data_IF_893105285432
#
_entry.id   IF_893105285432
#
_cell.length_a   1.000
_cell.length_b   1.000
_cell.length_c   1.000
_cell.angle_alpha   90.00
_cell.angle_beta   90.00
_cell.angle_gamma   90.00
#
_symmetry.space_group_name_H-M   'P 1'
#
loop_
_entity.id
_entity.type
_entity.pdbx_description
1 polymer ?
#
# COMPACT_ATOMS: atom_id res chain seq x y z
N UNK A 1 -4.18 3.04 16.03
CA UNK A 1 -3.25 2.71 16.90
C UNK A 1 -1.90 3.61 16.32
N UNK A 2 -1.12 3.89 17.23
CA UNK A 2 0.25 5.15 16.55
C UNK A 2 -0.55 6.00 15.55
N UNK A 3 -0.22 6.12 14.68
CA UNK A 3 -0.72 6.96 13.63
C UNK A 3 -1.28 6.76 12.38
N UNK A 4 -1.45 5.18 12.97
CA UNK A 4 -2.22 4.46 11.56
C UNK A 4 -3.70 5.09 11.84
N UNK A 5 -4.23 4.97 10.35
CA UNK A 5 -5.90 5.09 10.57
C UNK A 5 -6.36 3.50 9.46
N UNK A 6 -7.96 3.70 9.61
CA UNK A 6 -8.71 3.31 9.18
C UNK A 6 -9.89 4.48 7.54
N UNK A 7 -9.85 3.83 6.61
CA UNK A 7 -10.41 5.32 6.41
C UNK A 7 -11.65 4.66 5.70
N UNK A 8 -13.19 4.47 5.70
CA UNK A 8 -14.12 4.38 5.74
C UNK A 8 -14.60 4.82 4.25
N UNK A 9 -14.72 4.32 3.12
CA UNK A 9 -15.31 5.05 2.33
C UNK A 9 -16.85 4.91 2.02
N UNK A 10 -17.24 3.19 2.40
CA UNK A 10 -18.71 3.37 2.46
C UNK A 10 -19.85 3.78 3.71
N UNK A 11 -19.25 4.51 4.75
CA UNK A 11 -19.68 5.04 6.04
C UNK A 11 -21.17 5.36 5.59
N UNK A 12 -20.74 6.39 4.64
CA UNK A 12 -22.04 7.49 4.38
C UNK A 12 -23.05 7.05 3.56
N UNK A 13 -22.93 5.38 2.86
CA UNK A 13 -24.26 5.23 1.83
C UNK A 13 -25.41 4.77 2.62
N UNK A 14 -26.47 4.64 1.81
CA UNK A 14 -27.59 4.16 2.94
C UNK A 14 -27.61 2.79 2.70
N UNK A 15 -27.13 1.99 1.40
CA UNK A 15 -26.91 0.48 1.53
C UNK A 15 -25.76 -0.11 2.07
N UNK A 16 -24.96 0.39 2.77
CA UNK A 16 -23.47 0.50 3.36
C UNK A 16 -23.38 -0.96 3.93
N UNK A 17 -24.66 -1.77 5.13
CA UNK A 17 -24.89 -2.88 5.88
C UNK A 17 -24.78 -3.85 4.62
N UNK A 18 -25.28 -3.90 3.13
CA UNK A 18 -25.29 -4.72 1.87
C UNK A 18 -23.81 -4.22 1.27
N UNK A 19 -23.64 -3.82 1.02
CA UNK A 19 -22.40 -3.35 0.65
C UNK A 19 -20.97 -4.32 0.90
N UNK A 20 -20.40 -4.90 -0.24
CA UNK A 20 -19.09 -6.26 0.25
C UNK A 20 -17.74 -5.22 0.91
N UNK A 21 -18.04 -5.74 2.76
CA UNK A 21 -16.42 -4.99 3.03
C UNK A 21 -15.10 -5.39 2.44
N UNK A 22 -14.41 -4.26 1.85
CA UNK A 22 -13.18 -5.27 1.76
C UNK A 22 -12.20 -4.08 2.09
N UNK A 23 -11.18 -4.71 2.74
CA UNK A 23 -10.22 -3.94 3.69
C UNK A 23 -8.74 -3.42 2.51
N UNK A 24 -8.31 -2.53 2.22
CA UNK A 24 -7.35 -2.16 0.96
C UNK A 24 -6.17 -1.89 1.87
N UNK A 25 -5.27 -2.85 1.74
CA UNK A 25 -3.45 -2.86 2.26
C UNK A 25 -3.25 -2.09 1.44
N UNK A 26 -2.38 -0.80 1.60
CA UNK A 26 -1.86 -0.09 0.30
C UNK A 26 0.12 -0.64 1.24
N UNK A 27 1.03 -0.58 -0.31
CA UNK A 27 2.34 -0.85 0.47
C UNK A 27 2.36 0.10 1.65
N UNK A 28 3.71 -0.06 2.13
CA UNK A 28 4.21 1.20 3.06
C UNK A 28 5.33 2.11 2.69
N UNK A 29 5.96 1.79 1.18
CA UNK A 29 6.35 2.43 0.30
C UNK A 29 5.34 4.17 0.31
N UNK A 30 4.45 3.62 -0.68
CA UNK A 30 3.51 4.67 -0.96
C UNK A 30 2.15 4.87 -0.23
N UNK A 31 2.36 6.31 0.09
CA UNK A 31 0.84 6.50 0.99
C UNK A 31 -0.01 5.87 0.98
N UNK A 32 -1.16 5.98 1.62
CA UNK A 32 -2.53 5.26 1.24
C UNK A 32 -3.39 5.86 -0.02
N UNK A 33 -3.14 7.18 -0.59
CA UNK A 33 -3.82 8.41 -1.49
C UNK A 33 -3.44 7.92 -2.63
N UNK A 34 -2.67 6.88 -3.16
CA UNK A 34 -2.57 6.25 -4.52
C UNK A 34 -3.29 5.64 -4.62
N UNK A 35 -4.38 5.10 -4.10
CA UNK A 35 -5.22 4.73 -4.39
C UNK A 35 -6.61 5.38 -4.74
N UNK A 36 -7.11 6.99 -3.57
CA UNK A 36 -7.64 7.88 -3.45
C UNK A 36 -6.84 9.60 -4.33
N UNK A 37 -6.32 9.39 -5.10
CA UNK A 37 -5.54 10.45 -5.74
C UNK A 37 -6.39 11.62 -6.13
N UNK A 38 -7.60 12.14 -6.60
CA UNK A 38 -8.77 12.51 -6.80
C UNK A 38 -10.00 12.29 -6.81
N UNK A 39 -10.92 13.31 -6.37
CA UNK A 39 -12.52 13.10 -6.52
C UNK A 39 -12.65 12.62 -7.80
N UNK A 40 -11.95 12.85 -8.63
CA UNK A 40 -12.18 11.87 -10.32
C UNK A 40 -11.25 10.31 -10.74
N UNK A 41 -9.93 10.49 -9.79
CA UNK A 41 -9.41 9.61 -9.86
C UNK A 41 -9.14 8.96 -8.60
N UNK A 42 -9.98 7.41 -8.46
CA UNK A 42 -10.11 7.14 -6.76
C UNK A 42 -10.66 6.09 -6.89
N UNK A 43 -9.45 4.72 -6.69
CA UNK A 43 -10.67 3.46 -6.61
C UNK A 43 -11.45 3.36 -5.78
N UNK A 44 -11.17 3.52 -4.67
CA UNK A 44 -11.47 3.83 -3.38
C UNK A 44 -12.95 4.42 -3.33
N UNK A 45 -13.37 5.31 -4.04
CA UNK A 45 -14.73 5.80 -4.15
C UNK A 45 -15.38 5.43 -5.54
N UNK A 46 -14.65 4.87 -6.62
CA UNK A 46 -15.14 3.95 -7.42
C UNK A 46 -15.69 2.72 -6.91
N UNK A 47 -14.83 2.23 -6.68
CA UNK A 47 -15.54 1.04 -5.83
C UNK A 47 -16.85 0.80 -4.56
N UNK A 48 -17.01 2.08 -3.82
CA UNK A 48 -17.82 2.33 -3.03
C UNK A 48 -19.30 2.64 -4.13
N UNK A 49 -19.13 3.14 -5.05
CA UNK A 49 -20.17 3.28 -6.00
C UNK A 49 -20.75 2.38 -6.56
N UNK A 50 -19.86 1.48 -6.57
CA UNK A 50 -20.32 0.02 -7.45
C UNK A 50 -20.56 -1.11 -6.21
N UNK A 51 -21.16 -0.76 -5.25
CA UNK A 51 -22.14 -1.93 -4.16
C UNK A 51 -20.71 -2.43 -3.14
N UNK A 52 -19.64 -2.24 -3.22
CA UNK A 52 -18.44 -2.69 -2.22
C UNK A 52 -18.15 -1.09 -1.18
N UNK A 53 -18.11 -2.27 0.00
CA UNK A 53 -17.59 -0.91 1.05
C UNK A 53 -16.04 -1.06 1.47
N UNK A 54 -15.02 -0.10 0.53
CA UNK A 54 -13.61 -0.07 0.75
C UNK A 54 -13.27 0.30 2.76
N UNK A 55 -12.47 -0.06 3.07
CA UNK A 55 -12.14 0.51 3.94
C UNK A 55 -10.50 0.23 3.87
N UNK A 56 -10.04 1.29 4.01
CA UNK A 56 -8.58 1.36 3.29
C UNK A 56 -7.69 1.39 4.84
N UNK A 57 -6.59 1.13 4.66
CA UNK A 57 -5.59 0.96 6.02
C UNK A 57 -4.82 2.50 5.57
N UNK A 58 -4.54 3.60 6.04
CA UNK A 58 -3.67 4.58 6.03
C UNK A 58 -2.56 4.21 7.53
N UNK A 59 -1.50 4.40 6.66
CA UNK A 59 -0.08 3.89 7.81
C UNK A 59 0.10 5.24 8.36
N UNK A 60 0.03 6.34 8.02
CA UNK A 60 -0.13 7.75 8.44
C UNK A 60 2.18 8.06 8.02
N UNK A 61 2.31 8.46 9.26
CA UNK A 61 3.76 9.16 9.32
C UNK A 61 4.47 8.09 9.95
N UNK A 62 5.65 7.07 10.26
CA UNK A 62 6.13 6.35 11.09
C UNK A 62 6.32 7.60 12.03
N UNK A 63 6.51 7.29 13.33
CA UNK A 63 6.53 7.93 14.49
C UNK A 63 8.07 6.95 15.88
N UNK A 64 8.09 7.23 16.48
CA UNK A 64 9.49 6.95 17.26
C UNK A 64 9.14 5.37 17.67
N UNK A 65 8.00 4.89 17.78
CA UNK A 65 7.57 3.49 18.18
C UNK A 65 7.67 2.81 16.90
N UNK A 66 7.34 3.25 15.55
CA UNK A 66 7.40 2.67 14.01
C UNK A 66 8.80 2.44 13.75
N UNK A 67 9.77 3.50 14.48
CA UNK A 67 11.15 3.25 14.11
C UNK A 67 11.54 2.14 14.30
N UNK A 68 11.37 1.10 15.28
CA UNK A 68 11.90 0.05 15.19
C UNK A 68 11.18 -1.15 15.20
N UNK A 69 10.44 -0.96 13.92
CA UNK A 69 8.98 -1.88 13.84
C UNK A 69 9.65 -2.65 12.18
N UNK A 70 9.73 -3.53 12.21
CA UNK A 70 9.83 -5.06 11.36
C UNK A 70 8.47 -5.23 10.45
N UNK A 71 8.61 -5.61 9.69
CA UNK A 71 7.51 -6.15 9.08
C UNK A 71 6.15 -7.00 9.75
N UNK A 72 6.74 -7.82 10.60
CA UNK A 72 5.42 -8.52 11.92
C UNK A 72 5.21 -7.58 12.79
N UNK A 73 6.23 -6.31 13.12
CA UNK A 73 5.14 -5.57 14.07
C UNK A 73 4.38 -4.60 13.48
N UNK A 74 4.66 -4.70 12.39
CA UNK A 74 3.37 -3.85 11.65
C UNK A 74 2.11 -4.74 10.85
N UNK A 75 2.42 -5.71 10.78
CA UNK A 75 1.46 -7.17 10.91
C UNK A 75 0.54 -6.81 12.11
N UNK A 76 1.49 -7.73 13.18
CA UNK A 76 0.76 -7.62 14.45
C UNK A 76 0.01 -6.50 15.25
N UNK A 77 0.70 -5.25 14.69
CA UNK A 77 1.02 -3.92 16.40
C UNK A 77 -0.37 -3.00 15.01
N UNK A 78 -0.51 -2.89 13.65
CA UNK A 78 -1.16 -1.87 12.77
C UNK A 78 -2.03 -2.84 12.14
N UNK A 79 -1.67 -4.20 11.36
CA UNK A 79 -2.78 -4.40 10.25
C UNK A 79 -3.62 -5.41 10.77
N UNK A 80 -3.53 -6.23 11.85
CA UNK A 80 -4.43 -6.98 12.75
C UNK A 80 -5.63 -6.40 13.62
N UNK A 81 -4.80 -5.40 13.87
CA UNK A 81 -5.90 -4.23 14.93
C UNK A 81 -6.73 -3.65 13.47
N UNK A 82 -6.59 -3.54 12.32
CA UNK A 82 -7.17 -2.91 11.45
C UNK A 82 -8.19 -3.69 10.71
N UNK A 83 -8.05 -5.19 10.73
CA UNK A 83 -8.85 -6.31 10.18
C UNK A 83 -9.34 -6.01 11.57
N UNK A 84 -9.59 -6.13 12.66
CA UNK A 84 -10.46 -6.33 13.92
C UNK A 84 -11.08 -5.21 14.13
N UNK A 85 -11.08 -4.20 13.70
CA UNK A 85 -11.61 -2.72 13.64
C UNK A 85 -12.82 -2.61 12.38
N UNK A 86 -12.23 -3.17 11.40
CA UNK A 86 -13.00 -3.59 9.86
C UNK A 86 -13.62 -4.82 10.50
N UNK A 87 -13.43 -5.86 10.84
CA UNK A 87 -14.89 -6.67 11.62
C UNK A 87 -15.88 -6.05 12.53
N UNK A 88 -15.66 -5.28 12.52
CA UNK A 88 -16.46 -4.93 13.95
C UNK A 88 -17.38 -3.96 13.71
N UNK A 89 -16.78 -2.95 12.32
CA UNK A 89 -17.57 -2.09 11.68
C UNK A 89 -18.21 -2.81 10.91
N UNK A 90 -18.36 -3.87 10.09
CA UNK A 90 -19.19 -4.50 9.12
C UNK A 90 -20.07 -6.27 9.79
N UNK A 91 -19.43 -6.49 10.78
CA UNK A 91 -20.38 -7.65 11.68
C UNK A 91 -19.83 -8.55 11.09
N UNK A 92 -18.54 -9.10 10.25
CA UNK A 92 -17.95 -10.31 10.28
C UNK A 92 -16.90 -10.25 9.15
N UNK A 93 -16.55 -11.63 8.91
CA UNK A 93 -15.09 -11.35 8.06
C UNK A 93 -15.21 -10.50 6.94
N UNK A 94 -13.94 -10.36 6.69
CA UNK A 94 -13.90 -9.01 5.55
C UNK A 94 -12.89 -9.76 4.39
N UNK A 95 -13.09 -9.36 3.18
CA UNK A 95 -12.39 -9.33 2.36
C UNK A 95 -11.14 -8.61 2.32
N UNK A 96 -9.73 -9.21 1.58
CA UNK A 96 -8.41 -8.13 2.13
C UNK A 96 -7.86 -7.90 0.67
N UNK A 97 -7.72 -7.31 0.18
CA UNK A 97 -7.17 -6.88 -0.58
C UNK A 97 -6.14 -6.17 -0.67
N UNK A 98 -4.77 -6.70 -1.13
CA UNK A 98 -3.55 -5.89 -1.11
C UNK A 98 -2.82 -5.25 -2.26
N UNK A 99 -2.48 -4.35 -2.36
CA UNK A 99 -1.62 -3.79 -3.23
C UNK A 99 -0.19 -3.39 -2.90
N UNK A 100 0.61 -3.96 -4.47
CA UNK A 100 2.12 -4.09 -4.19
C UNK A 100 2.48 -4.46 -3.29
N UNK A 101 3.35 -4.03 -2.49
CA UNK A 101 3.85 -4.78 -1.15
C UNK A 101 3.16 -5.16 -0.29
N UNK A 102 1.63 -4.38 0.04
CA UNK A 102 0.94 -4.77 0.77
C UNK A 102 0.54 -5.80 0.55
N UNK A 103 0.62 -6.15 -0.69
CA UNK A 103 -0.14 -7.23 -0.86
C UNK A 103 0.87 -8.51 0.01
N UNK A 104 1.89 -8.59 -0.04
CA UNK A 104 2.68 -9.32 1.49
C UNK A 104 2.16 -9.71 2.59
N UNK A 105 1.73 -8.18 2.61
CA UNK A 105 1.51 -7.88 4.15
C UNK A 105 -0.04 -8.47 4.12
N UNK A 106 -0.83 -8.45 3.01
CA UNK A 106 -2.38 -8.95 3.27
C UNK A 106 -2.13 -10.32 3.64
N UNK A 107 -1.14 -10.86 2.59
CA UNK A 107 -1.22 -12.39 2.76
C UNK A 107 -0.68 -13.10 3.87
N UNK A 108 0.02 -12.48 4.98
CA UNK A 108 0.69 -12.66 5.83
C UNK A 108 -0.36 -12.70 6.83
N UNK A 109 -1.32 -11.53 6.75
CA UNK A 109 -2.57 -11.41 7.74
C UNK A 109 -3.33 -12.20 7.25
N UNK A 110 -3.64 -12.74 6.12
CA UNK A 110 -4.65 -13.49 6.00
C UNK A 110 -4.31 -15.66 6.34
N UNK A 111 -2.92 -15.34 6.39
CA UNK A 111 -2.53 -17.11 7.28
C UNK A 111 -2.36 -16.25 8.51
N UNK A 112 -1.97 -15.74 9.13
CA UNK A 112 -2.36 -15.41 10.67
C UNK A 112 -3.55 -15.06 11.43
N UNK A 113 -4.44 -14.63 10.45
CA UNK A 113 -6.13 -14.54 10.61
C UNK A 113 -6.91 -14.84 9.70
N UNK A 114 -7.12 -16.86 9.52
CA UNK A 114 -8.06 -17.01 8.64
C UNK A 114 -9.28 -17.01 9.06
N UNK A 115 -9.74 -16.57 10.19
CA UNK A 115 -11.00 -16.43 10.63
C UNK A 115 -11.63 -14.88 10.39
N UNK A 116 -10.91 -14.23 10.14
CA UNK A 116 -10.64 -12.57 10.01
C UNK A 116 -10.78 -12.20 8.50
N UNK A 117 -10.60 -12.95 7.78
CA UNK A 117 -10.39 -13.43 6.33
C UNK A 117 -11.38 -13.32 5.85
N UNK A 118 -12.35 -13.34 4.74
CA UNK A 118 -13.11 -14.17 3.93
C UNK A 118 -12.77 -14.53 2.58
N UNK A 119 -11.90 -13.57 1.77
CA UNK A 119 -11.23 -13.71 0.29
C UNK A 119 -10.09 -13.39 0.67
N UNK A 120 -9.03 -13.19 -0.35
CA UNK A 120 -7.84 -12.50 -0.29
C UNK A 120 -7.81 -12.25 -1.64
N UNK A 121 -7.44 -10.87 -2.25
CA UNK A 121 -7.52 -10.07 -3.52
C UNK A 121 -5.89 -9.52 -3.56
N UNK A 122 -4.50 -10.10 -4.32
CA UNK A 122 -3.50 -9.48 -4.48
C UNK A 122 -3.34 -8.98 -5.80
N UNK A 123 -2.89 -7.54 -6.12
CA UNK A 123 -3.22 -6.62 -6.98
C UNK A 123 -1.86 -6.32 -6.99
N UNK A 124 -0.83 -6.75 -8.25
CA UNK A 124 0.47 -6.10 -8.44
C UNK A 124 1.28 -6.38 -7.62
N UNK A 125 1.36 -7.36 -6.94
CA UNK A 125 1.86 -8.05 -5.67
C UNK A 125 3.73 -8.68 -5.93
N UNK A 126 4.48 -8.08 -5.57
CA UNK A 126 5.92 -9.07 -6.38
C UNK A 126 5.68 -9.81 -5.20
N UNK A 127 6.13 -11.18 -6.39
CA UNK A 127 6.46 -12.64 -5.16
C UNK A 127 7.67 -12.59 -5.32
N UNK A 128 8.71 -12.96 -6.77
CA UNK A 128 10.15 -13.78 -6.44
C UNK A 128 11.07 -12.55 -6.79
N UNK A 129 11.74 -12.38 -6.03
CA UNK A 129 13.04 -11.39 -5.07
C UNK A 129 13.89 -12.21 -5.64
N UNK A 130 13.98 -13.51 -5.80
CA UNK A 130 15.40 -13.68 -5.64
C UNK A 130 15.65 -15.16 -7.64
N UNK A 131 15.36 -14.63 -8.46
CA UNK A 131 15.15 -15.19 -9.23
C UNK A 131 16.47 -15.45 -9.78
N UNK A 132 16.76 -16.63 -10.21
CA UNK A 132 18.34 -17.02 -10.80
C UNK A 132 18.76 -16.21 -11.61
N UNK A 133 19.42 -15.69 -11.84
CA UNK A 133 20.26 -14.36 -12.80
C UNK A 133 19.46 -13.46 -12.93
N UNK A 134 18.94 -12.62 -12.15
CA UNK A 134 19.22 -11.26 -12.24
C UNK A 134 19.83 -10.38 -11.30
N UNK A 135 20.51 -9.75 -12.39
CA UNK A 135 21.58 -9.08 -12.17
C UNK A 135 20.96 -7.44 -11.28
N UNK A 136 19.96 -7.65 -11.17
CA UNK A 136 19.40 -6.62 -9.99
C UNK A 136 19.15 -6.91 -8.77
N UNK A 137 18.44 -7.90 -8.42
CA UNK A 137 18.38 -8.31 -7.14
C UNK A 137 20.00 -9.01 -6.54
N UNK A 138 21.34 -8.89 -7.56
CA UNK A 138 22.69 -9.34 -6.77
C UNK A 138 23.29 -7.84 -6.59
N UNK A 139 22.99 -7.04 -7.46
CA UNK A 139 22.81 -5.56 -7.04
C UNK A 139 22.63 -4.83 -6.00
N UNK A 140 21.40 -4.92 -6.20
CA UNK A 140 20.57 -4.53 -4.64
C UNK A 140 20.98 -5.10 -3.35
N UNK A 141 21.71 -6.34 -3.46
CA UNK A 141 21.94 -6.92 -2.28
C UNK A 141 23.81 -6.29 -1.90
N UNK A 142 24.14 -6.20 -3.04
CA UNK A 142 25.70 -5.54 -3.31
C UNK A 142 25.67 -4.07 -2.40
N UNK A 143 24.12 -3.17 -2.68
CA UNK A 143 24.06 -1.66 -2.09
C UNK A 143 23.46 -1.95 -0.56
N UNK A 144 23.23 -2.96 -0.09
CA UNK A 144 22.69 -3.17 1.76
C UNK A 144 23.81 -2.53 2.11
N UNK A 145 24.71 -2.39 2.44
CA UNK A 145 25.75 -1.97 3.53
C UNK A 145 25.83 -0.11 3.18
N UNK A 146 25.21 0.04 1.92
CA UNK A 146 25.41 1.89 1.90
C UNK A 146 23.80 2.13 1.82
N UNK A 147 22.58 1.19 2.15
CA UNK A 147 21.82 1.84 2.72
C UNK A 147 21.48 1.91 3.42
N UNK A 148 22.33 0.96 4.37
CA UNK A 148 22.10 0.52 5.98
C UNK A 148 23.00 1.89 6.69
N UNK A 149 23.99 2.47 6.20
CA UNK A 149 24.41 3.75 6.73
C UNK A 149 24.05 4.80 5.82
N UNK A 150 23.20 5.17 5.64
CA UNK A 150 22.32 6.25 5.30
C UNK A 150 20.82 5.88 6.00
N UNK A 151 20.00 4.58 6.52
CA UNK A 151 19.42 4.20 7.59
C UNK A 151 20.22 5.21 8.79
N UNK A 152 21.35 4.50 9.29
CA UNK A 152 21.81 4.76 10.28
C UNK A 152 22.37 6.71 10.59
N UNK A 153 22.31 7.04 9.57
CA UNK A 153 22.74 8.56 9.34
C UNK A 153 21.22 9.09 9.54
N UNK A 154 20.41 8.84 9.28
CA UNK A 154 18.97 10.07 8.26
C UNK A 154 18.15 9.30 9.24
N UNK A 155 17.79 8.47 9.98
CA UNK A 155 17.30 7.38 10.80
C UNK A 155 15.82 6.86 9.74
N UNK A 156 16.06 7.40 8.55
CA UNK A 156 15.05 6.73 7.33
C UNK A 156 16.19 6.86 6.05
N UNK A 157 15.31 6.13 4.94
CA UNK A 157 15.50 5.95 3.79
C UNK A 157 15.27 7.35 2.99
N UNK A 158 16.23 8.65 2.02
CA UNK A 158 15.27 9.10 1.68
C UNK A 158 14.79 9.10 0.36
N UNK A 159 13.70 9.80 0.19
CA UNK A 159 12.45 9.56 -1.01
C UNK A 159 13.57 9.40 -2.35
N UNK A 160 14.46 10.45 -2.43
CA UNK A 160 15.29 10.25 -3.30
C UNK A 160 16.17 9.14 -3.65
N UNK A 161 16.71 8.50 -2.88
CA UNK A 161 16.97 7.19 -2.91
C UNK A 161 16.16 6.28 -3.48
N UNK A 162 14.86 6.20 -2.89
CA UNK A 162 14.13 5.18 -3.07
C UNK A 162 13.76 5.53 -4.83
N UNK A 163 13.72 6.45 -4.96
CA UNK A 163 13.30 7.14 -6.54
C UNK A 163 14.01 6.62 -7.50
N UNK A 164 15.17 6.67 -6.93
CA UNK A 164 16.32 6.27 -7.53
C UNK A 164 16.45 4.58 -7.95
N UNK A 165 16.54 3.98 -6.97
CA UNK A 165 16.18 2.60 -6.99
C UNK A 165 15.22 2.07 -7.84
N UNK A 166 14.19 2.82 -7.96
CA UNK A 166 12.71 2.62 -8.64
C UNK A 166 13.26 2.76 -10.60
N UNK A 167 13.54 4.16 -10.23
CA UNK A 167 14.13 4.68 -11.55
C UNK A 167 15.23 3.63 -12.61
N UNK A 168 16.23 3.18 -11.96
CA UNK A 168 17.01 2.12 -11.91
C UNK A 168 16.75 0.97 -12.36
N UNK A 169 15.47 0.26 -11.71
CA UNK A 169 14.88 -1.28 -12.18
C UNK A 169 14.20 -1.03 -13.60
N UNK A 170 13.95 0.38 -13.86
CA UNK A 170 12.86 0.47 -14.87
C UNK A 170 13.71 2.23 -15.47
N UNK A 171 14.52 2.10 -16.77
CA UNK A 171 15.09 3.60 -17.10
C UNK A 171 14.11 4.01 -17.69
N UNK A 172 13.37 3.40 -18.37
CA UNK A 172 12.36 4.05 -19.70
C UNK A 172 11.04 4.33 -18.70
N UNK A 173 10.50 3.87 -17.76
CA UNK A 173 9.95 4.63 -16.46
C UNK A 173 9.72 6.14 -16.31
N UNK A 174 10.63 6.77 -16.58
CA UNK A 174 11.09 8.40 -16.40
C UNK A 174 10.77 8.81 -17.69
N UNK A 175 11.21 8.25 -18.56
CA UNK A 175 10.80 8.91 -19.93
C UNK A 175 9.50 9.24 -20.70
N UNK A 176 8.97 7.91 -20.21
CA UNK A 176 7.99 7.47 -20.47
C UNK A 176 6.93 8.65 -19.94
N UNK A 177 6.60 8.71 -18.68
CA UNK A 177 5.78 9.38 -17.70
C UNK A 177 6.43 11.08 -18.41
N UNK A 178 7.78 11.53 -18.53
CA UNK A 178 7.66 12.94 -19.66
C UNK A 178 7.23 13.01 -20.82
N UNK A 179 6.85 11.81 -21.55
CA UNK A 179 6.65 12.02 -22.49
C UNK A 179 5.47 12.25 -22.14
N UNK A 180 4.35 11.59 -21.90
CA UNK A 180 3.12 11.30 -21.20
C UNK A 180 2.48 12.93 -20.77
N UNK A 181 2.87 13.63 -20.14
CA UNK A 181 2.82 14.47 -19.23
C UNK A 181 3.04 15.65 -20.38
N UNK A 182 4.29 15.72 -21.96
CA UNK A 182 3.98 16.41 -22.45
C UNK A 182 2.87 16.28 -23.33
N UNK A 183 2.45 15.41 -23.60
CA UNK A 183 1.11 15.23 -24.44
C UNK A 183 0.28 15.02 -24.09
N UNK A 184 -0.05 16.06 -22.11
CA UNK A 184 -1.87 16.56 -22.15
C UNK A 184 -1.87 17.89 -22.82
N UNK A 185 -2.85 18.19 -23.17
CA UNK A 185 -3.77 19.00 -23.47
C UNK A 185 -4.33 20.08 -22.27
N UNK A 186 -4.19 19.93 -21.54
CA UNK A 186 -4.95 20.55 -20.52
C UNK A 186 -4.18 20.98 -18.99
N UNK A 187 -4.27 21.96 -18.64
CA UNK A 187 -3.86 22.78 -17.61
C UNK A 187 -4.27 21.52 -16.25
N UNK A 188 -5.38 21.25 -16.26
CA UNK A 188 -6.16 20.53 -15.26
C UNK A 188 -5.69 19.55 -15.19
N UNK A 189 -5.27 18.15 -16.41
CA UNK A 189 -4.33 17.16 -16.66
C UNK A 189 -3.19 17.27 -16.52
N UNK A 190 -2.88 18.33 -16.28
CA UNK A 190 -0.90 18.46 -15.91
C UNK A 190 -0.89 18.73 -14.17
N UNK A 191 -2.27 19.41 -13.86
CA UNK A 191 -2.06 19.64 -12.30
C UNK A 191 -2.38 18.14 -11.07
N UNK A 192 -3.35 17.32 -12.82
CA UNK A 192 -3.86 15.73 -11.17
C UNK A 192 -2.72 15.10 -11.53
#
# INVERSE_FOLDING_TARGET
HGASRLLDYGARRRDKDRAVPVLFVPSLVNRSYILDLSKRRSLMRWLASNGLRPLLMDWGSPGDDERGFDLDAYITQRLEPALDAARQLTGGPVTVAGYCMGGLLALALALRRPQGVQALALLATPWEFHGTGDAHSHLLSAMGPSLDGLLSLFGELPIDVLQALFTWSDPSMVSNKFRAFAAMDSHSQRAE
#
